data_IF_872069646041
#
_entry.id   IF_872069646041
#
_cell.length_a   1.000
_cell.length_b   1.000
_cell.length_c   1.000
_cell.angle_alpha   90.00
_cell.angle_beta   90.00
_cell.angle_gamma   90.00
#
_symmetry.space_group_name_H-M   'P 1'
#
loop_
_entity.id
_entity.type
_entity.pdbx_description
1 polymer ?
#
# COMPACT_ATOMS: atom_id res chain seq x y z
N UNK A 1 1.25 -122.68 -37.06
CA UNK A 1 0.60 -122.02 -35.87
C UNK A 1 -0.38 -121.21 -35.92
N UNK A 2 -1.70 -122.37 -35.08
CA UNK A 2 -2.87 -121.41 -35.17
C UNK A 2 -3.00 -120.23 -34.08
N UNK A 3 -3.24 -119.68 -34.52
CA UNK A 3 -3.53 -118.21 -33.97
C UNK A 3 -5.33 -117.25 -33.53
N UNK A 4 -5.89 -116.90 -32.75
CA UNK A 4 -6.83 -116.31 -32.55
C UNK A 4 -6.81 -115.09 -32.07
N UNK A 5 -7.38 -113.97 -32.76
CA UNK A 5 -7.90 -112.21 -31.83
C UNK A 5 -8.60 -112.55 -31.57
N UNK A 6 -8.59 -111.55 -30.01
CA UNK A 6 -10.19 -110.84 -29.29
C UNK A 6 -10.88 -110.13 -30.22
N UNK A 7 -12.19 -109.50 -29.53
CA UNK A 7 -13.10 -109.38 -29.92
C UNK A 7 -12.98 -107.44 -30.92
N UNK A 8 -11.90 -107.07 -30.09
CA UNK A 8 -11.34 -105.79 -30.28
C UNK A 8 -10.29 -105.86 -31.19
N UNK A 9 -10.00 -107.23 -31.41
CA UNK A 9 -8.08 -107.03 -32.52
C UNK A 9 -8.56 -107.93 -33.56
N UNK A 10 -7.77 -107.38 -34.75
CA UNK A 10 -7.82 -108.00 -36.02
C UNK A 10 -6.27 -108.26 -36.01
N UNK A 11 -5.92 -109.80 -36.66
CA UNK A 11 -4.47 -110.28 -37.11
C UNK A 11 -4.30 -110.18 -38.04
N UNK A 12 -3.27 -109.48 -38.66
CA UNK A 12 -2.65 -108.73 -39.63
C UNK A 12 -1.86 -109.71 -40.21
N UNK A 13 -1.86 -110.87 -41.32
CA UNK A 13 -0.80 -111.67 -41.79
C UNK A 13 -0.85 -110.99 -42.88
N UNK A 14 1.04 -111.35 -42.82
CA UNK A 14 1.93 -111.01 -43.96
C UNK A 14 2.75 -111.88 -44.33
N UNK A 15 3.60 -111.91 -45.64
CA UNK A 15 4.56 -112.99 -46.03
C UNK A 15 4.40 -113.94 -47.11
N UNK A 16 5.07 -115.24 -47.12
CA UNK A 16 4.94 -115.97 -48.30
C UNK A 16 3.77 -116.40 -48.62
N UNK A 17 2.94 -115.68 -49.70
CA UNK A 17 2.00 -116.47 -50.51
C UNK A 17 0.81 -115.32 -50.06
N UNK A 18 0.35 -114.09 -49.79
CA UNK A 18 0.40 -112.96 -49.41
C UNK A 18 0.41 -111.89 -50.00
N UNK A 19 -0.42 -111.17 -50.95
CA UNK A 19 0.08 -110.31 -51.94
C UNK A 19 0.54 -108.84 -51.14
N UNK A 20 -0.14 -108.48 -49.86
CA UNK A 20 -0.15 -107.05 -49.26
C UNK A 20 -0.68 -107.54 -47.75
N UNK A 21 -1.97 -107.36 -47.27
CA UNK A 21 -2.15 -107.70 -45.92
C UNK A 21 -3.40 -108.28 -46.09
N UNK A 22 -3.34 -109.56 -44.87
CA UNK A 22 -4.97 -110.53 -45.19
C UNK A 22 -5.06 -110.37 -43.70
N UNK A 23 -6.10 -109.46 -42.84
CA UNK A 23 -7.17 -109.71 -42.52
C UNK A 23 -8.02 -110.77 -41.86
N UNK A 24 -7.38 -111.09 -40.77
CA UNK A 24 -8.32 -112.06 -39.98
C UNK A 24 -8.38 -111.84 -38.44
N UNK A 25 -9.69 -112.93 -37.88
CA UNK A 25 -10.34 -112.82 -36.56
C UNK A 25 -9.14 -114.18 -35.94
N UNK A 26 -8.84 -115.45 -36.94
CA UNK A 26 -8.55 -116.52 -36.81
C UNK A 26 -8.04 -117.54 -38.32
N UNK A 27 -6.66 -117.88 -37.85
CA UNK A 27 -5.87 -117.83 -39.01
C UNK A 27 -4.81 -118.66 -38.97
N UNK A 28 -4.64 -120.24 -39.67
CA UNK A 28 -3.21 -120.74 -38.96
C UNK A 28 -2.22 -120.03 -40.14
N UNK A 29 -1.47 -119.97 -39.64
CA UNK A 29 0.28 -119.06 -39.74
C UNK A 29 1.26 -120.00 -39.82
N UNK A 30 1.36 -120.09 -41.56
CA UNK A 30 2.61 -121.22 -42.16
C UNK A 30 4.12 -120.36 -41.96
N UNK A 31 4.93 -121.61 -41.95
CA UNK A 31 6.29 -121.00 -41.76
C UNK A 31 6.54 -119.78 -43.42
N UNK A 32 6.96 -118.67 -43.16
CA UNK A 32 7.69 -117.63 -43.88
C UNK A 32 6.48 -116.45 -44.20
N UNK A 33 5.46 -116.76 -42.83
CA UNK A 33 4.37 -115.97 -42.83
C UNK A 33 4.58 -115.10 -41.40
N UNK A 34 4.16 -113.88 -41.35
CA UNK A 34 4.68 -112.81 -39.85
C UNK A 34 3.12 -112.40 -39.86
N UNK A 35 2.74 -112.40 -38.15
CA UNK A 35 1.51 -111.76 -37.71
C UNK A 35 1.15 -110.92 -36.53
N UNK A 36 1.13 -110.10 -37.38
CA UNK A 36 0.72 -108.87 -36.25
C UNK A 36 -0.54 -108.54 -35.96
N UNK A 37 -0.78 -108.42 -34.14
CA UNK A 37 -1.92 -108.56 -33.63
C UNK A 37 -2.32 -106.43 -33.44
N UNK A 38 -3.73 -106.02 -33.95
CA UNK A 38 -4.03 -104.79 -33.81
C UNK A 38 -5.17 -104.89 -33.04
N UNK A 39 -4.92 -103.45 -31.80
CA UNK A 39 -6.36 -103.20 -31.70
C UNK A 39 -6.83 -102.48 -32.67
N UNK A 40 -8.23 -102.32 -32.81
CA UNK A 40 -9.23 -101.37 -33.09
C UNK A 40 -10.21 -100.48 -32.39
N UNK A 41 -10.32 -100.76 -30.84
CA UNK A 41 -10.49 -99.72 -30.24
C UNK A 41 -10.74 -98.56 -29.74
N UNK A 42 -11.71 -97.55 -30.54
CA UNK A 42 -11.76 -95.80 -30.54
C UNK A 42 -10.20 -95.18 -29.61
N UNK A 43 -9.90 -94.59 -29.93
CA UNK A 43 -9.06 -93.82 -29.03
C UNK A 43 -9.23 -92.01 -28.99
N UNK A 44 -9.82 -91.66 -27.71
CA UNK A 44 -10.11 -90.41 -27.44
C UNK A 44 -8.90 -89.45 -27.29
N UNK A 45 -8.62 -88.57 -28.27
CA UNK A 45 -7.76 -87.40 -28.34
C UNK A 45 -8.46 -86.25 -27.81
N UNK A 46 -7.85 -85.59 -26.80
CA UNK A 46 -8.29 -84.21 -26.09
C UNK A 46 -7.00 -83.16 -26.79
N UNK A 47 -7.96 -82.33 -27.68
CA UNK A 47 -7.50 -80.88 -27.44
C UNK A 47 -7.94 -79.46 -26.96
N UNK A 48 -6.72 -78.68 -26.49
CA UNK A 48 -7.46 -77.67 -26.15
C UNK A 48 -7.30 -76.62 -27.07
N UNK A 49 -8.09 -76.23 -27.38
CA UNK A 49 -8.08 -74.92 -28.80
C UNK A 49 -8.33 -73.83 -28.04
N UNK A 50 -7.46 -72.63 -28.26
CA UNK A 50 -7.70 -71.29 -27.60
C UNK A 50 -7.79 -70.19 -28.89
N UNK A 51 -9.19 -70.04 -28.22
CA UNK A 51 -9.99 -69.55 -29.29
C UNK A 51 -10.32 -67.90 -29.02
N UNK A 52 -10.76 -67.04 -30.08
CA UNK A 52 -10.79 -65.52 -29.36
C UNK A 52 -12.54 -65.47 -29.98
N UNK A 53 -13.40 -65.23 -29.07
CA UNK A 53 -14.76 -64.40 -29.86
C UNK A 53 -14.67 -63.39 -30.35
N UNK A 54 -16.24 -63.41 -31.19
CA UNK A 54 -15.85 -61.85 -31.70
C UNK A 54 -16.07 -60.54 -31.17
N UNK A 55 -15.77 -60.71 -29.92
CA UNK A 55 -15.94 -59.70 -29.05
C UNK A 55 -14.69 -59.22 -28.58
N UNK A 56 -13.54 -60.73 -28.67
CA UNK A 56 -12.60 -60.90 -28.35
C UNK A 56 -11.79 -60.84 -27.41
N UNK A 57 -13.04 -62.11 -26.47
CA UNK A 57 -12.61 -62.65 -25.11
C UNK A 57 -11.79 -64.05 -25.79
N UNK A 58 -10.46 -64.32 -25.15
CA UNK A 58 -10.27 -65.48 -24.98
C UNK A 58 -11.02 -66.44 -24.49
N UNK A 59 -10.58 -67.74 -24.65
CA UNK A 59 -11.65 -68.74 -24.33
C UNK A 59 -10.78 -70.26 -24.58
N UNK A 60 -11.28 -71.23 -23.59
CA UNK A 60 -10.00 -72.23 -24.21
C UNK A 60 -11.32 -73.37 -24.72
N UNK A 61 -11.67 -74.13 -25.29
CA UNK A 61 -12.31 -74.86 -25.95
C UNK A 61 -11.94 -76.58 -25.50
N UNK A 62 -12.35 -77.05 -24.58
CA UNK A 62 -12.16 -78.36 -24.93
C UNK A 62 -12.44 -79.44 -25.99
N UNK A 63 -12.41 -79.90 -27.01
CA UNK A 63 -12.99 -80.58 -27.27
C UNK A 63 -12.18 -82.12 -27.51
N UNK A 64 -12.47 -83.19 -27.31
CA UNK A 64 -12.49 -84.63 -27.47
C UNK A 64 -13.17 -85.43 -28.96
N UNK A 65 -11.90 -85.58 -29.44
CA UNK A 65 -12.13 -86.32 -30.65
C UNK A 65 -11.69 -87.96 -30.74
N UNK A 66 -12.82 -88.63 -30.60
CA UNK A 66 -12.63 -90.26 -30.82
C UNK A 66 -12.65 -90.62 -32.22
N UNK A 67 -11.20 -91.27 -32.14
CA UNK A 67 -10.58 -91.71 -33.59
C UNK A 67 -10.36 -93.22 -33.29
N UNK A 68 -11.29 -93.62 -33.98
CA UNK A 68 -11.31 -95.35 -34.63
C UNK A 68 -11.30 -95.68 -35.88
N UNK A 69 -11.08 -96.77 -36.67
CA UNK A 69 -11.07 -96.98 -37.64
C UNK A 69 -12.78 -97.66 -38.14
N UNK A 70 -13.59 -97.24 -39.13
CA UNK A 70 -15.05 -98.06 -39.37
C UNK A 70 -14.80 -99.13 -39.41
N UNK A 71 -15.16 -100.35 -38.70
CA UNK A 71 -15.32 -101.64 -39.04
C UNK A 71 -16.59 -102.33 -39.93
N UNK A 72 -17.59 -101.67 -40.30
CA UNK A 72 -19.16 -101.78 -40.80
C UNK A 72 -18.92 -101.76 -42.38
N UNK A 73 -18.97 -103.32 -42.83
CA UNK A 73 -18.81 -104.14 -44.54
C UNK A 73 -17.97 -103.85 -45.34
N UNK A 74 -17.01 -102.42 -45.02
CA UNK A 74 -15.84 -102.34 -45.80
C UNK A 74 -14.60 -102.20 -45.44
N UNK A 75 -13.97 -103.94 -45.70
CA UNK A 75 -12.37 -104.22 -45.50
C UNK A 75 -11.33 -102.90 -45.72
N UNK A 76 -11.63 -102.06 -46.64
CA UNK A 76 -10.46 -101.37 -46.93
C UNK A 76 -10.24 -100.40 -46.16
N UNK A 77 -11.17 -99.73 -44.87
CA UNK A 77 -10.62 -99.06 -44.38
C UNK A 77 -9.98 -99.85 -42.98
N UNK A 78 -10.46 -100.56 -42.37
CA UNK A 78 -9.37 -101.95 -41.67
C UNK A 78 -7.64 -101.79 -42.24
N UNK A 79 -8.06 -102.16 -43.80
CA UNK A 79 -7.01 -102.39 -44.56
C UNK A 79 -5.90 -101.32 -44.42
N UNK A 80 -6.46 -99.96 -44.61
CA UNK A 80 -5.74 -98.89 -44.58
C UNK A 80 -4.96 -98.49 -43.37
N UNK A 81 -6.26 -98.97 -42.03
CA UNK A 81 -5.66 -99.04 -40.96
C UNK A 81 -4.25 -99.84 -40.37
N UNK A 82 -4.31 -101.29 -41.06
CA UNK A 82 -3.56 -101.96 -40.83
C UNK A 82 -1.99 -101.76 -41.58
N UNK A 83 -2.34 -101.04 -42.88
CA UNK A 83 -1.44 -100.35 -43.46
C UNK A 83 -0.27 -99.51 -42.91
N UNK A 84 -1.29 -98.67 -42.50
CA UNK A 84 -0.15 -97.47 -41.22
C UNK A 84 0.21 -97.95 -40.15
N UNK A 85 -0.39 -98.85 -39.60
CA UNK A 85 0.35 -99.61 -38.21
C UNK A 85 1.57 -100.87 -38.53
N UNK A 86 1.59 -100.99 -40.04
CA UNK A 86 2.88 -102.03 -40.47
C UNK A 86 3.60 -101.48 -41.07
N UNK A 87 5.20 -101.61 -40.19
CA UNK A 87 6.02 -100.31 -40.50
C UNK A 87 6.35 -101.05 -42.24
N UNK A 88 6.22 -100.11 -42.78
CA UNK A 88 6.79 -100.01 -44.48
C UNK A 88 8.38 -99.51 -44.19
N UNK A 89 9.24 -100.37 -44.35
CA UNK A 89 10.63 -99.54 -44.68
C UNK A 89 11.11 -99.54 -46.17
N UNK A 90 11.15 -97.96 -46.40
CA UNK A 90 11.55 -97.48 -47.17
C UNK A 90 11.47 -95.97 -47.84
N UNK A 91 10.13 -95.36 -47.64
CA UNK A 91 9.34 -94.19 -48.14
C UNK A 91 9.78 -92.87 -47.50
N UNK A 92 9.70 -93.18 -45.81
CA UNK A 92 9.62 -92.10 -45.19
C UNK A 92 10.83 -91.73 -44.94
N UNK A 93 12.00 -91.91 -45.19
CA UNK A 93 13.49 -90.90 -44.83
C UNK A 93 13.69 -89.95 -46.14
N UNK A 94 12.91 -89.86 -47.49
CA UNK A 94 13.09 -89.37 -48.50
C UNK A 94 12.90 -87.79 -48.49
N UNK A 95 11.19 -88.15 -47.73
CA UNK A 95 10.03 -86.71 -47.44
C UNK A 95 10.02 -86.26 -46.11
N UNK A 96 11.00 -86.81 -45.06
CA UNK A 96 11.54 -85.94 -44.38
C UNK A 96 12.73 -85.29 -44.71
N UNK A 97 13.58 -85.11 -45.69
CA UNK A 97 14.84 -84.26 -45.72
C UNK A 97 14.34 -83.08 -46.65
N UNK A 98 13.54 -83.50 -47.36
CA UNK A 98 12.34 -82.13 -48.16
C UNK A 98 11.53 -80.96 -47.09
N UNK A 99 11.12 -81.63 -46.59
CA UNK A 99 10.07 -81.06 -45.22
C UNK A 99 11.07 -80.07 -44.63
N UNK A 100 12.34 -80.64 -43.97
CA UNK A 100 13.21 -80.22 -43.00
C UNK A 100 13.98 -78.71 -43.52
N UNK A 101 14.26 -78.94 -45.20
CA UNK A 101 14.73 -77.94 -45.25
C UNK A 101 13.85 -76.64 -45.87
N UNK A 102 12.65 -77.06 -46.31
CA UNK A 102 11.33 -76.26 -46.83
C UNK A 102 11.18 -75.41 -45.51
N UNK A 103 10.86 -76.39 -44.57
CA UNK A 103 10.88 -75.45 -42.81
C UNK A 103 11.64 -75.05 -42.50
N UNK A 104 13.01 -75.36 -42.59
CA UNK A 104 14.02 -74.29 -42.11
C UNK A 104 13.97 -72.61 -43.31
N UNK A 105 13.57 -72.59 -43.82
CA UNK A 105 13.98 -71.58 -44.57
C UNK A 105 12.62 -70.65 -44.52
N UNK A 106 11.25 -71.65 -43.95
CA UNK A 106 10.46 -70.39 -43.53
C UNK A 106 10.26 -70.46 -42.35
N UNK A 107 10.90 -70.66 -41.35
CA UNK A 107 11.03 -70.15 -40.28
C UNK A 107 12.66 -69.02 -40.05
N UNK A 108 12.88 -68.97 -40.65
CA UNK A 108 14.60 -67.82 -41.26
C UNK A 108 13.52 -66.67 -41.84
N UNK A 109 12.43 -67.32 -42.37
CA UNK A 109 11.80 -65.86 -43.17
C UNK A 109 11.29 -65.05 -42.14
N UNK A 110 9.82 -66.07 -41.67
CA UNK A 110 9.29 -65.43 -40.64
C UNK A 110 10.24 -64.83 -39.56
N UNK A 111 10.88 -65.58 -38.72
CA UNK A 111 12.10 -64.56 -38.03
C UNK A 111 12.24 -62.87 -38.64
N UNK A 112 12.93 -63.38 -39.85
CA UNK A 112 12.83 -61.94 -40.62
C UNK A 112 11.86 -61.08 -40.62
N UNK A 113 11.22 -61.34 -40.87
CA UNK A 113 9.41 -60.39 -40.88
C UNK A 113 9.07 -60.31 -39.45
N UNK A 114 9.26 -60.99 -38.79
CA UNK A 114 9.21 -60.71 -37.15
C UNK A 114 9.82 -59.53 -36.71
N UNK A 115 11.16 -59.88 -36.29
CA UNK A 115 12.24 -59.24 -36.40
C UNK A 115 11.87 -57.71 -36.89
N UNK A 116 11.81 -57.46 -38.26
CA UNK A 116 11.49 -56.26 -38.95
C UNK A 116 10.11 -55.56 -38.13
N UNK A 117 9.40 -55.97 -38.47
CA UNK A 117 7.94 -55.37 -37.75
C UNK A 117 8.18 -55.39 -36.00
N UNK A 118 8.87 -56.20 -35.07
CA UNK A 118 9.37 -55.06 -33.78
C UNK A 118 9.57 -54.25 -33.83
N UNK A 119 10.96 -54.23 -34.91
CA UNK A 119 11.60 -52.68 -35.12
C UNK A 119 10.80 -51.64 -35.43
N UNK A 120 10.25 -51.59 -36.38
CA UNK A 120 9.32 -50.59 -36.67
C UNK A 120 8.10 -50.50 -35.97
N UNK A 121 7.88 -51.38 -34.67
CA UNK A 121 6.89 -50.75 -33.65
C UNK A 121 7.30 -50.52 -33.05
N UNK A 122 8.71 -50.74 -32.26
CA UNK A 122 9.78 -50.10 -31.26
C UNK A 122 9.54 -48.88 -31.95
N UNK A 123 10.23 -48.55 -32.97
CA UNK A 123 10.33 -46.92 -33.89
C UNK A 123 9.08 -46.16 -33.61
N UNK A 124 8.16 -46.77 -33.98
CA UNK A 124 6.84 -46.14 -33.85
C UNK A 124 6.52 -45.50 -32.18
N UNK A 125 6.41 -46.54 -31.37
CA UNK A 125 6.69 -46.55 -30.15
C UNK A 125 7.26 -44.93 -29.85
N UNK A 126 8.77 -45.13 -29.92
CA UNK A 126 9.72 -44.44 -29.34
C UNK A 126 9.22 -42.71 -30.02
N UNK A 127 8.90 -42.71 -31.23
CA UNK A 127 8.07 -41.28 -32.25
C UNK A 127 7.01 -41.14 -31.15
N UNK A 128 6.20 -41.80 -30.68
CA UNK A 128 5.06 -41.39 -30.07
C UNK A 128 5.59 -40.75 -28.95
N UNK A 129 6.53 -41.54 -28.11
CA UNK A 129 6.89 -41.11 -26.91
C UNK A 129 7.84 -39.82 -27.06
N UNK A 130 8.59 -39.50 -28.10
CA UNK A 130 9.35 -38.21 -27.93
C UNK A 130 8.26 -36.99 -28.18
N UNK A 131 6.95 -37.44 -29.10
CA UNK A 131 5.78 -36.45 -29.38
C UNK A 131 5.06 -36.33 -28.49
N UNK A 132 4.68 -36.71 -27.19
CA UNK A 132 4.20 -36.52 -26.04
C UNK A 132 4.93 -36.34 -24.98
N UNK A 133 6.08 -36.02 -25.19
CA UNK A 133 7.53 -35.63 -24.29
C UNK A 133 7.79 -34.15 -24.92
N UNK A 134 7.20 -33.70 -26.09
CA UNK A 134 7.57 -32.49 -26.70
C UNK A 134 5.97 -31.90 -26.59
N UNK A 135 5.28 -32.57 -26.66
CA UNK A 135 3.91 -31.67 -26.17
C UNK A 135 3.96 -31.45 -24.91
N UNK A 136 4.17 -32.21 -23.85
CA UNK A 136 4.00 -31.84 -22.41
C UNK A 136 4.99 -30.76 -22.04
N UNK A 137 6.24 -30.87 -22.76
CA UNK A 137 7.18 -30.10 -22.53
C UNK A 137 6.57 -28.74 -23.06
N UNK A 138 5.88 -28.29 -24.47
CA UNK A 138 5.70 -27.06 -24.76
C UNK A 138 4.62 -26.49 -24.04
N UNK A 139 3.43 -27.22 -23.28
CA UNK A 139 2.34 -27.27 -22.11
C UNK A 139 2.95 -26.22 -20.97
N UNK A 140 4.53 -27.09 -20.49
CA UNK A 140 5.10 -26.88 -19.41
C UNK A 140 5.68 -25.37 -19.58
N UNK A 141 6.24 -25.08 -20.33
CA UNK A 141 6.65 -23.71 -21.19
C UNK A 141 5.74 -22.91 -21.26
N UNK A 142 5.03 -22.81 -21.64
CA UNK A 142 3.47 -21.97 -21.61
C UNK A 142 2.99 -21.88 -20.40
N UNK A 143 3.02 -22.92 -19.57
CA UNK A 143 2.27 -22.57 -17.78
C UNK A 143 3.51 -22.00 -17.20
N UNK A 144 4.80 -22.02 -17.43
CA UNK A 144 5.90 -21.06 -16.92
C UNK A 144 5.82 -20.20 -17.57
N UNK A 145 5.56 -19.74 -18.76
CA UNK A 145 5.66 -18.32 -19.10
C UNK A 145 4.18 -17.41 -18.87
N UNK A 146 3.33 -18.32 -18.43
CA UNK A 146 2.16 -17.81 -17.87
C UNK A 146 2.09 -17.63 -16.14
N UNK A 147 2.76 -18.45 -15.95
CA UNK A 147 3.21 -18.25 -14.73
C UNK A 147 4.03 -17.05 -13.91
N UNK A 148 5.18 -17.26 -14.83
CA UNK A 148 5.83 -15.93 -15.26
C UNK A 148 5.45 -14.34 -15.18
N UNK A 149 4.31 -14.18 -16.07
CA UNK A 149 3.46 -13.09 -16.64
C UNK A 149 2.69 -12.69 -15.29
N UNK A 150 1.89 -13.63 -14.38
CA UNK A 150 1.19 -13.15 -13.28
C UNK A 150 1.86 -13.57 -12.35
N UNK A 151 3.59 -13.76 -11.68
CA UNK A 151 4.19 -12.83 -10.68
C UNK A 151 4.68 -11.63 -11.23
N UNK A 152 5.29 -11.59 -12.52
CA UNK A 152 5.43 -9.89 -12.82
C UNK A 152 4.19 -9.03 -12.82
N UNK A 153 2.99 -9.51 -13.06
CA UNK A 153 2.10 -8.21 -13.16
C UNK A 153 1.38 -8.38 -11.08
N UNK A 154 1.52 -9.34 -10.57
CA UNK A 154 1.63 -9.26 -9.47
C UNK A 154 2.68 -8.17 -8.52
N UNK A 155 3.67 -8.41 -8.78
CA UNK A 155 5.13 -7.41 -8.60
C UNK A 155 4.87 -5.93 -9.18
N UNK A 156 4.33 -5.99 -10.29
CA UNK A 156 4.34 -4.48 -10.79
C UNK A 156 2.94 -4.17 -9.54
N UNK A 157 1.55 -4.48 -9.89
CA UNK A 157 0.86 -3.85 -8.87
C UNK A 157 0.94 -3.46 -7.59
N UNK A 158 1.77 -4.42 -6.84
CA UNK A 158 2.62 -3.85 -5.56
C UNK A 158 3.33 -2.91 -5.42
N UNK A 159 4.23 -2.70 -6.32
CA UNK A 159 5.04 -1.40 -7.03
C UNK A 159 5.10 -0.55 -7.05
N UNK A 160 3.44 -0.54 -7.69
CA UNK A 160 1.92 0.59 -7.99
C UNK A 160 1.60 0.83 -6.97
N UNK A 161 1.07 0.33 -6.08
CA UNK A 161 0.53 0.51 -4.91
C UNK A 161 1.39 1.09 -4.12
N UNK A 162 2.61 0.62 -3.93
CA UNK A 162 3.60 1.40 -2.74
C UNK A 162 4.22 3.03 -3.52
N UNK A 163 3.96 3.24 -4.63
CA UNK A 163 4.49 4.11 -5.10
C UNK A 163 3.26 5.20 -5.05
N UNK A 164 2.07 5.06 -5.27
CA UNK A 164 0.86 5.84 -4.87
C UNK A 164 1.10 6.08 -3.66
N UNK A 165 1.30 5.03 -2.59
CA UNK A 165 0.96 5.99 -1.18
C UNK A 165 1.80 6.81 -0.86
N UNK A 166 3.14 6.36 -1.40
CA UNK A 166 4.83 7.12 -1.20
C UNK A 166 4.55 8.55 -1.92
N UNK A 167 3.52 8.60 -3.02
CA UNK A 167 3.51 9.73 -3.67
C UNK A 167 2.56 10.46 -2.63
N UNK A 168 1.15 9.89 -1.93
CA UNK A 168 0.13 10.22 -1.72
C UNK A 168 0.59 10.84 -0.24
N UNK A 169 1.96 10.32 0.70
CA UNK A 169 2.52 10.62 1.92
C UNK A 169 3.24 11.89 1.55
N UNK A 170 4.08 11.55 0.16
CA UNK A 170 5.23 13.22 0.04
C UNK A 170 4.39 14.85 -0.40
N UNK A 171 2.84 14.75 -0.95
CA UNK A 171 1.82 15.74 -0.89
C UNK A 171 1.55 15.65 -0.17
N UNK A 172 0.82 14.86 0.84
CA UNK A 172 0.56 15.09 2.58
C UNK A 172 1.58 15.62 3.25
N UNK A 173 2.86 15.31 2.77
CA UNK A 173 4.20 16.41 3.60
C UNK A 173 4.47 17.81 3.03
N UNK A 174 4.18 17.96 1.85
CA UNK A 174 4.09 18.80 1.65
C UNK A 174 3.17 20.09 1.79
N UNK A 175 2.20 19.65 1.94
CA UNK A 175 0.94 20.36 2.35
C UNK A 175 1.00 20.98 3.99
N UNK A 176 1.52 19.86 4.86
CA UNK A 176 2.35 20.16 6.62
C UNK A 176 3.14 21.09 6.42
N UNK A 177 4.08 20.72 5.40
CA UNK A 177 5.05 21.67 5.62
C UNK A 177 4.82 23.40 5.28
N UNK A 178 3.98 23.19 4.50
CA UNK A 178 3.30 24.57 3.76
C UNK A 178 2.32 25.24 4.80
N UNK A 179 1.61 24.70 5.16
CA UNK A 179 0.76 25.11 6.61
C UNK A 179 1.44 25.41 7.60
N UNK A 180 2.54 24.75 8.31
CA UNK A 180 3.26 25.22 9.05
C UNK A 180 4.37 26.11 8.99
N UNK A 181 4.93 26.58 7.26
CA UNK A 181 5.65 28.09 7.05
C UNK A 181 4.57 29.16 7.40
N UNK A 182 3.19 28.55 7.06
CA UNK A 182 2.03 29.61 7.02
C UNK A 182 1.65 30.16 8.38
N UNK A 183 1.00 29.22 9.22
CA UNK A 183 1.10 29.51 10.42
C UNK A 183 2.31 29.83 11.09
N UNK A 184 3.23 29.60 11.10
CA UNK A 184 4.55 30.41 11.92
C UNK A 184 4.61 31.88 10.46
N UNK A 185 4.38 32.39 9.81
CA UNK A 185 4.56 33.39 8.93
C UNK A 185 3.21 34.61 9.84
N UNK A 186 2.48 33.65 10.34
CA UNK A 186 0.88 34.39 10.56
C UNK A 186 1.67 34.87 12.19
N UNK A 187 1.97 33.58 12.93
CA UNK A 187 2.28 34.14 14.18
C UNK A 187 3.71 35.24 14.54
N UNK A 188 4.43 34.97 13.53
CA UNK A 188 5.20 36.27 13.61
C UNK A 188 4.87 37.51 12.79
N UNK A 189 3.59 37.72 11.85
CA UNK A 189 2.94 38.57 11.51
C UNK A 189 2.16 39.52 13.11
N UNK A 190 1.75 38.73 13.87
CA UNK A 190 0.77 38.69 14.68
C UNK A 190 1.56 39.10 16.03
N UNK A 191 2.60 38.89 16.20
CA UNK A 191 3.82 39.15 17.46
C UNK A 191 4.32 40.55 16.85
N UNK A 192 4.49 40.59 15.84
CA UNK A 192 4.79 42.18 15.26
C UNK A 192 3.97 43.18 15.08
N UNK A 193 3.01 42.76 14.99
CA UNK A 193 1.70 43.68 14.94
C UNK A 193 1.58 44.10 16.23
N UNK A 194 1.53 43.20 17.14
CA UNK A 194 1.06 43.78 18.58
C UNK A 194 2.51 44.39 18.98
N UNK A 195 3.62 43.67 19.12
CA UNK A 195 4.33 44.76 19.43
C UNK A 195 4.53 46.46 18.70
N UNK A 196 4.28 46.37 17.36
CA UNK A 196 3.50 47.99 16.87
C UNK A 196 3.07 48.27 17.61
N UNK A 197 2.03 47.99 17.72
CA UNK A 197 0.85 48.24 18.23
C UNK A 197 1.30 49.08 20.10
N UNK A 198 2.02 47.93 20.56
CA UNK A 198 2.09 48.13 22.36
C UNK A 198 3.43 49.80 22.24
N UNK A 199 4.02 49.42 20.93
CA UNK A 199 5.29 50.55 20.96
C UNK A 199 4.46 51.78 20.69
N UNK A 200 3.56 51.71 19.35
CA UNK A 200 3.24 52.86 19.40
C UNK A 200 2.36 53.87 20.01
N UNK A 201 1.02 52.69 21.27
CA UNK A 201 0.22 53.52 22.47
C UNK A 201 1.40 54.22 23.41
N UNK A 202 2.69 52.97 23.70
CA UNK A 202 3.45 53.69 24.61
C UNK A 202 4.08 54.72 24.42
N UNK A 203 4.52 55.00 23.03
CA UNK A 203 4.77 56.13 22.53
C UNK A 203 3.71 57.42 22.44
N UNK A 204 2.69 57.17 21.95
CA UNK A 204 1.59 58.13 21.89
C UNK A 204 1.26 58.42 23.48
N UNK A 205 1.28 57.63 24.45
CA UNK A 205 1.07 57.84 25.91
C UNK A 205 2.38 58.94 26.78
N UNK A 206 3.54 58.23 26.29
CA UNK A 206 5.06 58.93 26.80
C UNK A 206 4.60 60.58 26.21
N UNK A 207 4.14 60.63 24.50
CA UNK A 207 3.95 61.95 24.37
C UNK A 207 2.94 62.97 24.90
N UNK A 208 2.05 61.88 25.00
CA UNK A 208 1.09 62.94 25.88
C UNK A 208 1.16 63.18 27.18
N UNK A 209 1.98 62.54 27.72
CA UNK A 209 2.61 62.92 29.28
C UNK A 209 3.11 64.39 28.98
N UNK A 210 4.21 63.76 28.54
CA UNK A 210 5.35 65.16 28.28
C UNK A 210 4.61 66.67 27.82
N UNK A 211 3.28 66.29 26.95
CA UNK A 211 2.35 67.43 26.28
C UNK A 211 1.70 68.44 27.55
N UNK A 212 1.29 66.99 28.74
CA UNK A 212 0.50 67.62 29.83
C UNK A 212 1.29 68.26 30.78
N UNK A 213 2.45 67.80 30.93
CA UNK A 213 3.56 68.14 31.95
C UNK A 213 3.65 69.62 31.33
N UNK A 214 4.53 69.78 30.09
CA UNK A 214 4.64 71.00 29.41
C UNK A 214 3.38 72.06 29.82
N UNK A 215 2.36 71.67 29.20
CA UNK A 215 1.07 72.64 30.11
C UNK A 215 0.67 72.83 31.29
N UNK A 216 0.42 72.12 32.27
CA UNK A 216 0.85 72.16 33.64
C UNK A 216 1.69 72.97 34.76
N UNK A 217 3.23 72.97 34.01
CA UNK A 217 4.59 73.93 34.20
C UNK A 217 4.30 75.27 33.70
N UNK A 218 3.54 75.29 32.35
CA UNK A 218 3.05 76.92 31.94
C UNK A 218 2.25 77.55 32.18
N UNK A 219 0.97 76.45 32.77
CA UNK A 219 -0.20 77.23 33.50
C UNK A 219 0.28 77.43 34.90
N UNK A 220 1.46 76.70 35.66
CA UNK A 220 1.80 77.19 36.85
C UNK A 220 2.65 78.55 36.73
N UNK A 221 3.39 78.71 35.75
CA UNK A 221 4.07 79.82 35.89
C UNK A 221 3.44 81.01 35.04
N UNK A 222 2.26 80.80 34.31
CA UNK A 222 1.46 81.78 34.17
C UNK A 222 0.58 82.24 35.86
N UNK A 223 -0.22 81.63 36.17
CA UNK A 223 -0.70 81.47 37.86
C UNK A 223 0.37 82.02 38.76
N UNK A 224 2.07 81.97 38.73
CA UNK A 224 3.02 82.90 39.46
C UNK A 224 2.75 83.96 38.87
N UNK A 225 3.21 84.29 37.93
CA UNK A 225 2.97 85.96 37.31
C UNK A 225 1.66 86.70 37.70
N UNK A 226 0.31 85.77 37.33
CA UNK A 226 -0.59 86.38 37.24
C UNK A 226 -0.89 86.96 39.30
N UNK A 227 -0.40 86.08 40.24
CA UNK A 227 -0.37 86.23 41.09
C UNK A 227 0.84 87.24 41.66
N UNK A 228 1.94 87.32 41.28
CA UNK A 228 3.23 88.23 41.35
C UNK A 228 2.73 89.56 40.90
N UNK A 229 1.85 89.82 40.07
CA UNK A 229 0.93 91.03 39.22
C UNK A 229 -0.28 91.68 39.62
N UNK A 230 -0.87 90.67 40.58
CA UNK A 230 -2.07 90.93 41.38
C UNK A 230 -1.52 91.57 42.65
N UNK A 231 -0.37 91.17 43.48
CA UNK A 231 0.27 91.33 44.23
C UNK A 231 0.82 93.07 44.36
N UNK A 232 1.42 93.05 43.26
CA UNK A 232 1.91 94.23 42.71
C UNK A 232 1.05 95.34 42.71
N UNK A 233 0.14 94.70 41.80
CA UNK A 233 -0.78 96.09 41.43
C UNK A 233 -1.91 96.58 42.98
N UNK A 234 -1.84 95.61 43.84
CA UNK A 234 -2.44 95.66 45.46
C UNK A 234 -1.56 96.48 46.18
N UNK A 235 0.12 96.24 45.99
CA UNK A 235 0.75 96.89 46.32
C UNK A 235 1.02 98.72 46.37
N UNK A 236 0.93 98.64 44.59
CA UNK A 236 0.75 99.64 43.94
C UNK A 236 -0.64 100.79 44.28
N UNK A 237 -1.45 100.10 44.56
CA UNK A 237 -2.79 100.70 44.77
C UNK A 237 -2.71 101.07 46.39
N UNK A 238 -2.22 100.34 47.55
CA UNK A 238 -2.20 100.91 48.68
C UNK A 238 -1.08 101.91 49.00
N UNK A 239 0.18 102.08 48.53
CA UNK A 239 0.77 102.98 48.06
C UNK A 239 0.14 104.14 47.87
N UNK A 240 -0.46 104.26 46.88
CA UNK A 240 -1.14 105.59 45.76
C UNK A 240 -1.75 105.63 46.89
N UNK A 241 -2.75 104.61 47.61
CA UNK A 241 -3.81 105.28 48.72
C UNK A 241 -2.91 105.79 50.30
N UNK A 242 -1.95 105.32 50.33
CA UNK A 242 -1.18 105.99 51.36
C UNK A 242 -0.57 107.23 51.26
N UNK A 243 -0.58 107.52 49.99
CA UNK A 243 0.59 108.55 49.58
C UNK A 243 -0.54 109.81 49.50
N UNK A 244 -2.18 109.39 49.00
CA UNK A 244 -3.39 110.33 49.08
C UNK A 244 -3.67 110.90 50.67
N UNK A 245 -3.62 109.97 51.19
CA UNK A 245 -4.06 110.50 52.71
C UNK A 245 -2.54 111.38 53.37
N UNK A 246 -1.40 111.30 52.91
CA UNK A 246 -0.64 111.47 53.56
C UNK A 246 -0.36 113.24 52.95
N UNK A 247 -0.72 113.53 51.92
CA UNK A 247 -1.30 114.52 50.81
C UNK A 247 -2.39 115.29 51.43
N UNK A 248 -3.51 114.92 51.33
CA UNK A 248 -4.57 115.27 52.17
C UNK A 248 -4.35 115.33 53.57
N UNK A 249 -3.53 114.99 54.48
CA UNK A 249 -3.28 115.16 55.68
C UNK A 249 -2.13 116.56 55.84
N UNK A 250 -1.55 116.73 55.12
CA UNK A 250 -0.68 117.58 54.59
C UNK A 250 -1.38 119.18 54.46
N UNK A 251 -2.22 118.98 53.39
CA UNK A 251 -2.89 120.30 53.19
C UNK A 251 -3.80 120.36 54.32
N UNK A 252 -4.71 119.33 54.68
CA UNK A 252 -5.55 120.15 55.79
C UNK A 252 -5.05 120.13 57.42
N UNK A 253 -3.75 120.22 57.62
CA UNK A 253 -2.67 120.90 58.21
C UNK A 253 -2.09 122.29 58.21
N UNK A 254 -1.91 122.45 56.50
CA UNK A 254 -2.13 123.88 56.10
C UNK A 254 -2.94 124.83 56.40
N UNK A 255 -3.69 124.42 55.94
CA UNK A 255 -5.58 124.23 55.97
C UNK A 255 -5.89 125.39 57.78
N UNK A 256 -5.34 124.70 58.36
CA UNK A 256 -5.82 124.64 59.78
C UNK A 256 -4.80 125.74 60.60
N UNK A 257 -3.42 125.46 60.36
CA UNK A 257 -2.59 126.61 60.30
C UNK A 257 -3.27 128.14 59.67
N UNK A 258 -3.36 128.42 58.51
CA UNK A 258 -3.92 129.11 57.35
C UNK A 258 -4.92 129.94 58.53
N UNK A 259 -6.27 129.02 58.72
CA UNK A 259 -7.15 129.05 59.43
C UNK A 259 -7.19 129.91 61.14
N UNK A 260 -5.30 129.23 61.75
CA UNK A 260 -5.06 130.10 62.49
C UNK A 260 -4.65 131.24 62.70
N UNK A 261 -3.87 131.22 61.40
CA UNK A 261 -3.32 132.65 61.34
C UNK A 261 -4.19 133.95 61.26
N UNK A 262 -5.24 133.63 60.20
CA UNK A 262 -6.20 134.26 60.48
C UNK A 262 -7.04 135.01 61.16
N UNK A 263 -7.15 133.55 62.46
CA UNK A 263 -7.88 133.93 63.69
C UNK A 263 -6.80 135.19 64.21
N UNK A 264 -5.71 134.69 64.32
CA UNK A 264 -4.73 135.64 64.92
C UNK A 264 -4.65 136.94 64.78
N UNK A 265 -4.38 136.95 63.45
CA UNK A 265 -4.82 138.37 62.33
C UNK A 265 -6.25 138.82 63.03
N UNK A 266 -6.76 138.32 63.44
CA UNK A 266 -8.78 138.72 63.49
C UNK A 266 -9.00 139.36 64.84
N UNK A 267 -8.01 138.61 65.55
CA UNK A 267 -7.50 138.91 67.03
C UNK A 267 -7.19 140.21 67.53
N UNK A 268 -6.21 140.20 66.73
CA UNK A 268 -4.74 141.31 66.72
C UNK A 268 -5.79 142.67 66.15
N UNK A 269 -6.54 142.42 64.97
CA UNK A 269 -7.37 142.91 64.56
C UNK A 269 -8.14 143.86 65.87
N UNK A 270 -9.37 143.01 66.04
CA UNK A 270 -10.02 143.50 67.37
C UNK A 270 -9.65 143.58 67.90
N UNK A 271 -8.19 143.19 69.18
CA UNK A 271 -7.41 144.23 69.91
C UNK A 271 -6.99 145.56 69.83
N UNK A 272 -6.55 145.89 68.48
CA UNK A 272 -6.02 146.90 68.26
C UNK A 272 -7.79 148.51 68.02
N UNK A 273 -8.58 147.61 67.16
CA UNK A 273 -9.89 148.14 67.41
C UNK A 273 -10.12 148.46 68.97
N UNK A 274 -10.41 147.58 69.71
CA UNK A 274 -10.81 147.69 70.89
C UNK A 274 -10.35 148.92 71.66
N UNK A 275 -8.62 148.67 71.29
CA UNK A 275 -7.36 149.38 72.20
C UNK A 275 -7.74 151.05 71.84
N UNK A 276 -7.83 151.18 70.34
CA UNK A 276 -8.30 152.31 69.49
C UNK A 276 -9.63 153.23 69.80
N UNK A 277 -10.78 152.49 70.71
CA UNK A 277 -11.85 153.03 70.95
C UNK A 277 -11.44 153.10 72.52
N UNK A 278 -10.76 152.36 73.39
CA UNK A 278 -10.68 153.02 74.59
C UNK A 278 -10.01 154.37 74.80
N UNK A 279 -8.68 154.55 73.74
CA UNK A 279 -8.54 155.86 74.13
C UNK A 279 -9.22 157.22 72.92
N UNK A 280 -10.47 156.44 72.63
CA UNK A 280 -11.45 157.78 72.57
C UNK A 280 -10.69 158.37 70.98
N UNK A 281 -10.09 157.50 70.34
CA UNK A 281 -9.68 157.53 68.39
C UNK A 281 -8.36 157.92 68.56
N UNK A 282 -7.85 158.69 69.56
CA UNK A 282 -6.27 158.92 69.59
C UNK A 282 -5.19 158.82 69.15
N UNK A 283 -5.00 158.52 67.68
CA UNK A 283 -3.96 157.98 67.32
C UNK A 283 -2.45 157.64 67.96
N UNK A 284 -1.95 158.88 68.52
CA UNK A 284 -0.97 159.05 69.18
C UNK A 284 -0.75 158.47 70.05
N UNK A 285 -1.76 158.36 71.31
CA UNK A 285 -1.52 157.68 72.56
C UNK A 285 -1.60 156.02 72.39
N UNK A 286 -2.36 155.57 71.19
CA UNK A 286 -2.14 154.33 70.76
C UNK A 286 -0.80 153.81 70.43
N UNK A 287 -0.32 154.71 69.38
CA UNK A 287 0.76 154.30 68.86
C UNK A 287 1.79 154.13 70.11
N UNK A 288 2.06 155.20 71.03
CA UNK A 288 2.86 155.43 72.78
C UNK A 288 3.26 154.05 72.89
N UNK A 289 1.90 153.73 73.33
CA UNK A 289 1.27 152.56 74.11
C UNK A 289 2.33 151.48 73.31
N UNK A 290 1.73 150.91 72.28
CA UNK A 290 1.99 149.74 71.43
C UNK A 290 3.38 149.76 71.11
N UNK A 291 4.42 151.13 71.17
CA UNK A 291 6.07 151.29 70.66
C UNK A 291 6.55 150.53 72.62
N UNK A 292 5.74 151.28 73.56
CA UNK A 292 6.36 150.60 75.44
C UNK A 292 5.83 149.22 75.44
N UNK A 293 5.38 148.89 74.80
CA UNK A 293 4.45 147.11 74.56
C UNK A 293 5.65 146.55 73.78
N UNK A 294 5.22 146.53 72.83
CA UNK A 294 6.41 145.96 71.78
C UNK A 294 8.30 146.20 72.20
N UNK A 295 8.33 146.79 73.11
CA UNK A 295 9.83 147.13 73.78
C UNK A 295 10.88 147.70 72.87
N UNK A 296 10.00 148.79 72.04
CA UNK A 296 11.14 149.49 71.20
C UNK A 296 11.67 151.10 71.67
N UNK A 297 11.45 151.09 73.43
CA UNK A 297 12.27 151.96 74.09
C UNK A 297 12.67 151.31 75.26
#
# INVERSE_FOLDING_TARGET
>A
MYRVAKASEYLAITGVGIKDIKLAKKSWIFPGQSCTKFDISPVNYTFEVQAMSAKKLPFILPAVFTIGPRYDDDDDALLKYAKLICPHDGLTKQNAAKIDAETKIIAIQREGEGKKEEINVKAKVKIYENLREAEVAEANAELAQKKAGWTQASRVAEVELEKAVALRDAELQREVERMNALATTEKLKAELLTKASVEYDTKVQEANWDLYNKQKAAEGVLYGREKEAEAQMAAAKAAFFARQQAADAELYGKQKEAEGMMALAKAQGFYLKTLLEAVGGDYGALRDYLMINGGMF
#
